data_IF_987809297259
#
_entry.id   IF_987809297259
#
_cell.length_a   1.000
_cell.length_b   1.000
_cell.length_c   1.000
_cell.angle_alpha   90.00
_cell.angle_beta   90.00
_cell.angle_gamma   90.00
#
_symmetry.space_group_name_H-M   'P 1'
#
loop_
_entity.id
_entity.type
_entity.pdbx_description
1 polymer ?
#
# COMPACT_ATOMS: atom_id res chain seq x y z
N UNK A 1 10.75 -28.36 3.22
CA UNK A 1 9.94 -28.14 1.71
C UNK A 1 10.86 -27.89 0.54
N UNK A 2 10.80 -28.92 -0.08
CA UNK A 2 11.76 -28.35 -1.31
C UNK A 2 11.60 -27.60 -2.43
N UNK A 3 12.17 -26.67 -3.40
CA UNK A 3 11.76 -25.48 -4.11
C UNK A 3 12.03 -26.23 -5.03
N UNK A 4 10.83 -26.54 -5.84
CA UNK A 4 10.22 -26.79 -7.59
C UNK A 4 10.81 -25.86 -8.79
N UNK A 5 11.88 -26.63 -9.35
CA UNK A 5 12.04 -25.67 -10.73
C UNK A 5 10.45 -24.67 -11.17
N UNK A 6 9.27 -25.37 -10.79
CA UNK A 6 7.97 -24.56 -11.28
C UNK A 6 7.63 -23.24 -9.96
N UNK A 7 7.83 -23.62 -8.28
CA UNK A 7 8.23 -22.38 -7.80
C UNK A 7 8.75 -21.63 -8.08
N UNK A 8 10.12 -21.55 -8.64
CA UNK A 8 11.51 -20.44 -9.35
C UNK A 8 10.91 -19.88 -10.37
N UNK A 9 10.44 -20.58 -11.04
CA UNK A 9 9.52 -19.62 -12.61
C UNK A 9 8.29 -18.73 -11.97
N UNK A 10 7.91 -19.45 -11.29
CA UNK A 10 6.47 -18.58 -10.55
C UNK A 10 7.09 -17.26 -9.60
N UNK A 11 7.78 -17.81 -9.03
CA UNK A 11 8.53 -16.49 -8.29
C UNK A 11 9.47 -15.56 -9.38
N UNK A 12 10.23 -15.85 -10.30
CA UNK A 12 10.93 -15.18 -11.24
C UNK A 12 9.96 -14.05 -12.28
N UNK A 13 8.74 -14.57 -12.60
CA UNK A 13 7.30 -13.63 -13.05
C UNK A 13 6.94 -12.94 -12.10
N UNK A 14 6.66 -13.28 -11.10
CA UNK A 14 6.14 -12.44 -9.98
C UNK A 14 7.21 -11.42 -10.02
N UNK A 15 8.57 -11.77 -9.32
CA UNK A 15 9.44 -10.77 -9.57
C UNK A 15 9.38 -9.41 -10.78
N UNK A 16 9.32 -10.21 -12.00
CA UNK A 16 9.16 -9.21 -12.88
C UNK A 16 8.38 -8.57 -13.24
N UNK A 17 7.18 -8.86 -12.27
CA UNK A 17 5.99 -8.30 -12.27
C UNK A 17 5.87 -6.98 -11.88
N UNK A 18 6.82 -7.01 -10.44
CA UNK A 18 6.68 -5.82 -9.97
C UNK A 18 7.24 -4.41 -10.22
N UNK A 19 8.09 -4.51 -10.81
CA UNK A 19 8.92 -3.13 -11.28
C UNK A 19 7.85 -2.14 -12.40
N UNK A 20 7.09 -3.14 -13.33
CA UNK A 20 5.92 -2.30 -13.98
C UNK A 20 5.03 -1.71 -13.50
N UNK A 21 4.40 -2.72 -12.14
CA UNK A 21 3.22 -2.53 -11.69
C UNK A 21 3.99 -0.74 -10.85
N UNK A 22 4.72 -1.32 -10.05
CA UNK A 22 5.48 -0.19 -9.02
C UNK A 22 5.33 1.21 -10.08
N UNK A 23 6.21 1.15 -11.47
CA UNK A 23 6.30 2.20 -12.30
C UNK A 23 4.87 2.94 -12.32
N UNK A 24 4.00 1.89 -12.89
CA UNK A 24 2.07 2.46 -13.31
C UNK A 24 1.72 3.23 -12.17
N UNK A 25 2.12 2.91 -10.83
CA UNK A 25 1.62 3.57 -9.60
C UNK A 25 2.32 4.57 -9.69
N UNK A 26 3.37 4.97 -9.56
CA UNK A 26 4.31 5.99 -9.17
C UNK A 26 4.07 7.04 -10.31
N UNK A 27 3.54 6.67 -11.49
CA UNK A 27 3.18 7.34 -12.68
C UNK A 27 1.63 8.24 -12.32
N UNK A 28 1.13 7.65 -11.50
CA UNK A 28 -0.54 7.89 -11.33
C UNK A 28 -0.41 9.18 -9.33
N UNK A 29 0.44 8.47 -8.84
CA UNK A 29 0.78 9.52 -7.93
C UNK A 29 1.19 10.82 -8.48
N UNK A 30 2.05 10.82 -9.68
CA UNK A 30 3.10 12.36 -9.94
C UNK A 30 1.94 12.77 -10.75
N UNK A 31 0.96 12.24 -11.20
CA UNK A 31 -0.34 12.98 -12.28
C UNK A 31 -1.26 13.50 -11.24
N UNK A 32 -1.37 12.62 -9.86
CA UNK A 32 -2.29 13.43 -9.15
C UNK A 32 -1.96 14.29 -8.28
N UNK A 33 -2.38 15.74 -8.65
CA UNK A 33 -2.39 17.15 -7.47
C UNK A 33 -0.42 17.22 -7.56
N UNK A 34 0.02 17.20 -8.81
CA UNK A 34 1.18 17.58 -8.76
C UNK A 34 2.11 16.85 -7.78
N UNK A 35 2.27 15.42 -7.75
CA UNK A 35 3.04 14.24 -7.23
C UNK A 35 3.22 14.78 -5.94
N UNK A 36 2.36 15.32 -4.89
CA UNK A 36 2.23 15.58 -3.78
C UNK A 36 2.51 14.82 -2.77
N UNK A 37 2.16 13.50 -3.13
CA UNK A 37 2.68 12.11 -2.58
C UNK A 37 3.32 11.32 -3.15
N UNK A 38 4.20 11.07 -2.23
CA UNK A 38 5.09 9.53 -2.40
C UNK A 38 4.59 8.34 -2.28
N UNK A 39 4.77 7.13 -3.18
CA UNK A 39 4.87 5.49 -3.15
C UNK A 39 4.48 5.62 -1.81
N UNK A 40 5.57 5.89 -0.67
CA UNK A 40 5.65 5.63 0.37
C UNK A 40 4.79 5.80 1.46
N UNK A 41 4.33 7.01 1.21
CA UNK A 41 3.51 7.73 2.17
C UNK A 41 1.84 7.87 1.39
N UNK A 42 2.06 7.08 0.16
CA UNK A 42 0.77 6.71 -0.23
C UNK A 42 0.65 5.34 0.86
N UNK A 43 1.64 4.27 0.62
CA UNK A 43 1.32 3.06 1.28
C UNK A 43 0.93 3.20 3.05
N UNK A 44 1.93 4.59 3.66
CA UNK A 44 1.53 4.29 4.75
C UNK A 44 -0.10 5.16 5.26
N UNK A 45 -0.48 5.59 4.33
CA UNK A 45 -2.18 5.94 4.68
C UNK A 45 -3.32 5.04 4.18
N UNK A 46 -2.32 3.99 3.13
CA UNK A 46 -3.18 2.77 2.88
C UNK A 46 -3.59 1.75 4.21
N UNK A 47 -2.24 1.72 4.77
CA UNK A 47 -2.47 0.99 6.00
C UNK A 47 -3.16 1.59 7.05
N UNK A 48 -2.61 2.74 7.37
CA UNK A 48 -3.88 3.57 8.13
C UNK A 48 -5.42 3.61 8.06
N UNK A 49 -6.12 3.15 6.69
CA UNK A 49 -7.26 3.14 6.36
C UNK A 49 -7.75 1.89 7.05
N UNK A 50 -7.29 0.69 6.90
CA UNK A 50 -7.26 -0.44 7.82
C UNK A 50 -7.56 -0.25 8.61
N UNK A 51 -6.87 0.33 9.31
CA UNK A 51 -6.71 0.27 10.94
C UNK A 51 -5.99 1.29 11.82
N UNK A 52 -6.07 1.65 12.89
CA UNK A 52 -5.08 2.35 13.50
C UNK A 52 -3.83 1.93 13.91
N UNK A 53 -2.55 2.10 14.06
CA UNK A 53 -1.43 1.59 14.03
C UNK A 53 -0.34 2.81 14.67
N UNK A 54 0.44 1.96 15.36
CA UNK A 54 1.75 2.70 16.31
C UNK A 54 3.05 3.71 14.71
N UNK A 55 3.96 4.51 15.29
CA UNK A 55 4.69 4.61 14.42
C UNK A 55 6.11 3.30 14.26
N UNK A 56 5.94 2.48 15.37
CA UNK A 56 6.52 1.18 15.04
C UNK A 56 6.24 0.19 14.66
N UNK A 57 4.63 -0.39 14.31
CA UNK A 57 3.81 -1.12 13.34
C UNK A 57 3.77 -0.75 11.66
N UNK A 58 3.91 0.76 11.75
CA UNK A 58 4.42 1.13 10.28
C UNK A 58 5.78 0.68 9.79
N UNK A 59 6.79 1.19 10.59
CA UNK A 59 7.63 0.89 10.52
C UNK A 59 8.51 -0.85 10.33
N UNK A 60 7.59 -1.68 11.13
CA UNK A 60 8.44 -2.95 10.96
C UNK A 60 7.25 -3.56 9.20
N UNK A 61 6.25 -3.18 9.44
CA UNK A 61 5.41 -3.42 8.21
C UNK A 61 6.13 -2.85 7.01
N UNK A 62 6.75 -1.98 6.39
CA UNK A 62 7.22 -1.14 5.42
C UNK A 62 9.06 -1.55 5.84
N UNK A 63 9.44 -2.32 6.63
CA UNK A 63 11.04 -2.80 6.56
C UNK A 63 12.24 -1.90 6.59
N UNK A 64 11.25 -0.27 7.64
CA UNK A 64 12.29 0.85 7.76
C UNK A 64 12.40 1.02 9.35
N UNK A 65 13.79 1.61 9.25
CA UNK A 65 14.30 2.03 10.97
C UNK A 65 12.90 3.01 11.45
N UNK A 66 12.74 2.67 12.66
CA UNK A 66 11.60 3.49 13.44
C UNK A 66 12.13 5.47 13.07
N UNK A 67 13.36 5.75 13.17
CA UNK A 67 13.71 7.22 13.03
C UNK A 67 13.05 7.99 11.79
N UNK A 68 13.30 6.95 10.50
CA UNK A 68 12.85 7.20 9.32
C UNK A 68 11.44 6.94 8.96
N UNK A 69 10.63 6.51 9.95
CA UNK A 69 9.18 6.15 9.74
C UNK A 69 8.83 7.44 10.49
N UNK A 70 9.28 7.50 11.73
CA UNK A 70 8.67 8.96 13.11
C UNK A 70 8.58 10.22 11.97
N UNK A 71 9.82 10.51 11.14
CA UNK A 71 9.95 11.85 10.40
C UNK A 71 9.12 11.49 9.20
N UNK A 72 8.57 10.49 8.28
CA UNK A 72 8.02 10.18 7.60
C UNK A 72 6.18 10.68 8.46
N UNK A 73 5.99 9.64 9.26
CA UNK A 73 4.85 10.76 10.20
C UNK A 73 4.26 11.73 10.23
N UNK A 74 5.28 12.17 10.71
CA UNK A 74 5.45 13.67 11.31
C UNK A 74 5.43 14.87 10.12
N UNK A 75 5.42 14.29 9.36
CA UNK A 75 5.36 14.86 7.77
C UNK A 75 3.96 15.40 6.99
N UNK A 76 3.64 13.79 7.35
CA UNK A 76 2.01 13.35 7.37
C UNK A 76 1.08 14.07 7.89
N UNK A 77 0.75 14.01 9.78
CA UNK A 77 0.17 14.60 10.51
C UNK A 77 0.73 16.31 10.03
N UNK A 78 1.73 17.32 10.30
CA UNK A 78 1.91 18.28 9.33
C UNK A 78 1.03 18.52 8.59
N UNK A 79 0.88 17.64 7.55
CA UNK A 79 0.15 17.89 6.33
C UNK A 79 -1.63 17.91 6.87
N UNK A 80 -1.56 17.22 7.89
CA UNK A 80 -3.45 16.94 8.15
C UNK A 80 -4.22 15.73 7.58
N UNK A 81 -3.39 14.97 7.02
CA UNK A 81 -3.33 13.35 6.29
C UNK A 81 -3.63 12.34 7.80
N UNK A 82 -2.53 12.18 8.60
CA UNK A 82 -2.97 12.12 9.94
C UNK A 82 -3.29 12.61 11.24
N UNK A 83 -3.61 11.84 11.72
CA UNK A 83 -3.76 12.28 13.55
C UNK A 83 -3.43 11.58 14.67
N UNK A 84 -2.89 11.86 15.21
CA UNK A 84 -2.48 11.51 17.25
C UNK A 84 -3.35 11.06 17.70
N UNK A 85 -3.94 9.70 17.78
CA UNK A 85 -4.72 9.49 19.24
C UNK A 85 -4.39 8.71 20.31
N UNK A 86 -4.70 8.65 21.63
CA UNK A 86 -3.97 7.81 22.72
C UNK A 86 -4.59 6.66 22.15
N UNK A 87 -3.89 5.81 22.95
CA UNK A 87 -4.38 4.15 22.69
C UNK A 87 -5.70 3.72 23.59
N UNK A 88 -6.53 3.42 23.01
CA UNK A 88 -7.84 3.14 24.06
C UNK A 88 -6.99 2.03 25.29
N UNK A 89 -6.54 1.65 25.12
CA UNK A 89 -6.14 0.56 26.39
C UNK A 89 -4.64 0.85 27.50
N UNK A 90 -3.67 1.90 26.23
CA UNK A 90 -2.59 2.18 26.85
C UNK A 90 -2.19 3.73 26.35
N UNK A 91 -2.94 4.61 27.35
CA UNK A 91 -2.59 5.35 27.25
C UNK A 91 -1.00 6.23 26.83
N UNK A 92 0.21 5.68 27.17
CA UNK A 92 1.35 5.45 26.84
C UNK A 92 1.71 5.68 25.82
N UNK A 93 0.83 4.81 24.67
CA UNK A 93 0.70 4.76 23.31
C UNK A 93 0.13 5.60 22.43
N UNK A 94 0.63 6.01 21.03
CA UNK A 94 0.18 6.97 20.69
C UNK A 94 -0.19 6.33 19.18
N UNK A 95 -1.64 6.18 18.85
CA UNK A 95 -2.11 5.48 17.79
C UNK A 95 -1.95 6.68 16.31
N UNK A 96 -1.85 6.29 15.68
CA UNK A 96 -1.75 7.17 13.92
C UNK A 96 -3.00 6.57 13.45
N UNK A 97 -4.24 7.40 12.59
CA UNK A 97 -5.87 7.45 12.30
C UNK A 97 -5.44 8.31 10.96
N UNK A 98 -6.15 7.91 9.67
CA UNK A 98 -6.26 9.03 8.74
C UNK A 98 -7.29 10.30 9.50
N UNK A 99 -6.93 10.96 9.17
CA UNK A 99 -8.03 12.41 9.38
C UNK A 99 -9.37 12.41 8.49
N UNK A 100 -9.77 13.51 8.74
CA UNK A 100 -10.70 13.11 7.53
C UNK A 100 -10.38 14.04 5.95
N UNK A 101 -9.55 14.85 6.06
CA UNK A 101 -8.68 15.30 4.57
C UNK A 101 -8.07 13.84 4.49
N UNK A 102 -7.25 13.40 5.24
CA UNK A 102 -6.48 12.10 4.79
C UNK A 102 -7.42 11.18 4.27
N UNK A 103 -8.47 10.71 4.88
CA UNK A 103 -9.35 9.90 4.35
C UNK A 103 -9.77 10.82 2.59
N UNK A 104 -10.39 11.46 2.41
CA UNK A 104 -10.70 11.93 1.12
C UNK A 104 -9.95 11.91 -0.10
N UNK A 105 -8.32 12.86 0.65
CA UNK A 105 -7.32 12.49 -0.23
C UNK A 105 -6.87 10.84 -0.87
N UNK A 106 -6.93 9.96 0.59
CA UNK A 106 -6.39 9.01 0.11
C UNK A 106 -7.51 8.15 -0.62
N UNK A 107 -8.50 8.55 -0.59
CA UNK A 107 -9.49 7.99 -0.87
C UNK A 107 -9.45 8.20 -2.72
N UNK A 108 -9.47 9.44 -3.44
CA UNK A 108 -9.81 9.96 -4.53
C UNK A 108 -8.08 9.25 -5.32
N UNK A 109 -7.16 9.55 -4.44
CA UNK A 109 -6.05 9.10 -5.10
C UNK A 109 -6.09 7.72 -5.56
N UNK A 110 -6.26 6.70 -4.28
CA UNK A 110 -6.90 4.96 -4.51
C UNK A 110 -7.82 4.80 -5.58
N UNK A 111 -8.81 5.66 -5.78
CA UNK A 111 -10.00 5.95 -7.56
C UNK A 111 -9.04 5.88 -8.49
N UNK A 112 -7.98 6.86 -8.18
CA UNK A 112 -7.55 7.50 -9.66
C UNK A 112 -6.31 6.19 -10.23
N UNK A 113 -5.95 5.50 -8.94
CA UNK A 113 -4.45 4.45 -9.51
C UNK A 113 -5.54 3.36 -9.87
N UNK A 114 -6.64 2.85 -9.26
CA UNK A 114 -7.67 1.91 -9.76
C UNK A 114 -7.72 2.25 -10.97
N UNK A 115 -8.55 3.24 -11.58
CA UNK A 115 -8.84 3.79 -12.99
C UNK A 115 -7.84 3.52 -13.86
N UNK A 116 -6.55 3.95 -13.30
CA UNK A 116 -5.37 3.77 -14.16
C UNK A 116 -5.23 2.53 -14.55
N UNK A 117 -5.17 1.48 -13.59
CA UNK A 117 -5.08 0.08 -13.66
C UNK A 117 -5.79 -0.82 -14.36
N UNK A 118 -6.99 -0.34 -14.36
CA UNK A 118 -8.08 -1.19 -14.98
C UNK A 118 -8.44 -0.67 -16.45
N UNK A 119 -7.71 0.55 -16.86
CA UNK A 119 -7.52 0.85 -18.30
C UNK A 119 -6.24 -0.09 -19.09
N UNK A 120 -5.59 -0.74 -18.37
CA UNK A 120 -4.73 -1.72 -18.93
C UNK A 120 -4.95 -3.40 -18.51
N UNK A 121 -6.22 -3.07 -17.68
CA UNK A 121 -6.92 -4.38 -17.85
C UNK A 121 -8.12 -4.54 -19.04
N UNK A 122 -8.86 -3.67 -19.32
CA UNK A 122 -9.27 -3.81 -20.37
C UNK A 122 -9.07 -4.61 -21.34
N UNK A 123 -8.09 -4.41 -21.67
CA UNK A 123 -7.24 -4.66 -22.79
C UNK A 123 -6.96 -6.43 -22.90
N UNK A 124 -7.01 -6.92 -22.23
CA UNK A 124 -6.89 -9.10 -21.59
C UNK A 124 -8.22 -9.42 -21.73
N UNK A 125 -8.87 -10.61 -22.84
CA UNK A 125 -9.62 -11.73 -22.59
C UNK A 125 -10.72 -11.44 -21.20
N UNK A 126 -11.55 -12.00 -21.57
CA UNK A 126 -12.62 -12.27 -20.30
C UNK A 126 -11.83 -13.62 -19.62
N UNK A 127 -11.48 -14.43 -20.26
CA UNK A 127 -10.18 -16.09 -20.08
C UNK A 127 -9.23 -14.96 -18.60
N UNK A 128 -8.26 -14.10 -19.43
CA UNK A 128 -7.45 -14.14 -18.98
C UNK A 128 -7.74 -13.01 -17.57
N UNK A 129 -9.07 -12.33 -17.81
CA UNK A 129 -9.32 -11.27 -16.83
C UNK A 129 -9.29 -12.37 -15.37
N UNK A 130 -10.24 -13.50 -15.71
CA UNK A 130 -10.60 -14.34 -14.74
C UNK A 130 -9.19 -15.05 -14.02
N UNK A 131 -8.42 -15.47 -14.68
CA UNK A 131 -6.82 -16.25 -14.35
C UNK A 131 -5.96 -15.17 -13.65
N UNK A 132 -5.70 -13.76 -14.24
CA UNK A 132 -5.00 -12.72 -13.40
C UNK A 132 -6.20 -12.49 -11.88
N UNK A 133 -7.64 -12.26 -11.72
CA UNK A 133 -8.43 -12.33 -10.69
C UNK A 133 -7.74 -13.30 -9.44
N UNK A 134 -8.37 -14.68 -9.91
CA UNK A 134 -7.76 -15.74 -9.16
C UNK A 134 -6.51 -15.65 -8.81
N UNK A 135 -5.69 -15.67 -9.82
CA UNK A 135 -4.30 -15.33 -9.33
C UNK A 135 -3.57 -14.34 -7.98
N UNK A 136 -4.80 -12.94 -8.50
CA UNK A 136 -4.30 -11.94 -7.37
C UNK A 136 -4.62 -12.58 -5.74
N UNK A 137 -5.95 -13.32 -6.09
CA UNK A 137 -6.39 -13.54 -4.70
C UNK A 137 -5.51 -14.59 -4.17
N UNK A 138 -5.30 -15.80 -4.92
CA UNK A 138 -3.98 -16.79 -4.30
C UNK A 138 -3.04 -16.04 -3.81
N UNK A 139 -2.01 -14.83 -4.61
CA UNK A 139 -0.82 -14.08 -3.70
C UNK A 139 -1.65 -13.28 -2.75
N UNK A 140 -2.47 -12.92 -2.44
CA UNK A 140 -3.17 -11.93 -1.21
C UNK A 140 -2.70 -12.84 -0.57
N UNK A 141 -3.48 -14.12 -0.68
CA UNK A 141 -3.90 -14.85 0.43
C UNK A 141 -1.97 -15.63 1.18
N UNK A 142 -1.44 -16.00 0.14
CA UNK A 142 0.22 -16.30 0.45
C UNK A 142 1.33 -14.89 1.44
N UNK A 143 0.36 -14.26 0.76
CA UNK A 143 1.68 -12.95 1.82
C UNK A 143 0.43 -12.57 3.04
N UNK A 144 -0.40 -12.81 2.98
CA UNK A 144 -1.00 -12.31 4.40
C UNK A 144 -0.02 -12.51 5.05
N UNK A 145 -0.06 -11.03 6.37
CA UNK A 145 0.79 -12.05 7.56
C UNK A 145 -0.04 -12.13 8.21
N UNK A 146 0.39 -13.66 9.04
CA UNK A 146 -0.09 -14.34 9.87
C UNK A 146 -0.32 -13.85 11.68
N UNK A 147 -1.20 -12.61 11.64
CA UNK A 147 -1.03 -12.26 13.07
C UNK A 147 -0.83 -13.20 14.25
#
# INVERSE_FOLDING_TARGET
MAITKTNLAISSSLLGALPPITRAIRAALRDFEGGRLTALQFRVLGFASLRPCTSKQFAQWQGVSLPAMSRMVNCLVRRRLLVRTPDAFDRRQVQLRLSAQGKDKFGRLHTAIEARLATRITTLAKSEKYVLGTGLIVLEELFRETE
#
